data_IF_704817848209
#
_entry.id   IF_704817848209
#
_cell.length_a   1.000
_cell.length_b   1.000
_cell.length_c   1.000
_cell.angle_alpha   90.00
_cell.angle_beta   90.00
_cell.angle_gamma   90.00
#
_symmetry.space_group_name_H-M   'P 1'
#
loop_
_entity.id
_entity.type
_entity.pdbx_description
1 polymer ?
#
# COMPACT_ATOMS: atom_id res chain seq x y z
N UNK A 1 5.86 -20.43 17.47
CA UNK A 1 5.87 -19.35 16.73
C UNK A 1 5.08 -17.92 16.87
N UNK A 2 5.74 -16.81 17.28
CA UNK A 2 5.01 -15.41 17.24
C UNK A 2 5.35 -14.53 16.47
N UNK A 3 4.59 -14.55 15.12
CA UNK A 3 4.31 -14.38 13.77
C UNK A 3 4.88 -12.54 14.44
N UNK A 4 5.60 -11.51 13.39
CA UNK A 4 6.25 -10.65 13.74
C UNK A 4 5.03 -9.80 13.86
N UNK A 5 5.00 -9.21 15.06
CA UNK A 5 3.65 -8.51 15.39
C UNK A 5 4.65 -6.78 14.63
N UNK A 6 4.05 -6.30 13.14
CA UNK A 6 4.86 -5.80 12.50
C UNK A 6 3.54 -4.08 12.87
N UNK A 7 3.44 -3.92 13.60
CA UNK A 7 2.27 -2.49 14.10
C UNK A 7 2.13 -1.34 13.15
N UNK A 8 2.46 -1.92 12.15
CA UNK A 8 2.37 -1.34 10.27
C UNK A 8 0.84 -0.89 10.41
N UNK A 9 0.49 0.54 11.25
CA UNK A 9 -1.00 0.67 10.51
C UNK A 9 -0.62 1.78 9.25
N UNK A 10 -1.56 2.08 8.53
CA UNK A 10 -1.80 3.30 7.66
C UNK A 10 -2.46 4.36 8.73
N UNK A 11 -1.51 5.62 8.30
CA UNK A 11 -2.53 6.80 8.78
C UNK A 11 -3.76 7.35 7.75
N UNK A 12 -4.33 6.94 8.32
CA UNK A 12 -6.07 7.57 7.67
C UNK A 12 -6.96 8.04 8.91
N UNK A 13 -7.89 8.68 8.48
CA UNK A 13 -9.18 9.35 9.10
C UNK A 13 -9.49 8.22 10.36
N UNK A 14 -9.92 9.05 10.91
CA UNK A 14 -10.83 7.63 12.86
C UNK A 14 -12.02 7.17 11.70
N UNK A 15 -12.12 5.97 12.23
CA UNK A 15 -13.51 5.52 12.14
C UNK A 15 -14.77 6.38 12.69
N UNK A 16 -14.83 7.17 13.08
CA UNK A 16 -16.34 7.95 13.49
C UNK A 16 -16.40 8.76 12.08
N UNK A 17 -15.17 9.19 11.22
CA UNK A 17 -15.37 10.00 10.07
C UNK A 17 -16.24 9.20 9.01
N UNK A 18 -16.92 10.37 7.93
CA UNK A 18 -17.59 9.92 6.84
C UNK A 18 -17.13 8.94 5.99
N UNK A 19 -17.68 7.62 5.75
CA UNK A 19 -16.78 6.70 4.45
C UNK A 19 -16.38 7.64 3.66
N UNK A 20 -16.87 8.59 3.12
CA UNK A 20 -16.55 9.29 2.16
C UNK A 20 -14.74 9.90 2.31
N UNK A 21 -14.68 10.26 3.84
CA UNK A 21 -13.40 10.93 3.81
C UNK A 21 -12.47 10.05 3.75
N UNK A 22 -12.55 9.00 4.76
CA UNK A 22 -11.67 7.75 4.97
C UNK A 22 -11.41 6.99 3.54
N UNK A 23 -12.04 7.21 2.26
CA UNK A 23 -12.07 6.47 1.20
C UNK A 23 -10.94 7.68 0.72
N UNK A 24 -11.18 9.08 1.02
CA UNK A 24 -10.55 10.20 0.20
C UNK A 24 -8.90 9.79 1.10
N UNK A 25 -8.81 9.73 2.66
CA UNK A 25 -7.15 9.38 2.93
C UNK A 25 -6.48 8.27 2.76
N UNK A 26 -7.21 7.42 2.59
CA UNK A 26 -6.91 5.95 1.81
C UNK A 26 -6.13 6.29 0.01
N UNK A 27 -6.66 7.31 -0.53
CA UNK A 27 -6.27 7.32 -1.73
C UNK A 27 -5.19 8.17 -1.60
N UNK A 28 -4.86 9.34 -1.02
CA UNK A 28 -4.03 10.39 -0.43
C UNK A 28 -2.71 9.59 0.04
N UNK A 29 -3.06 8.92 1.12
CA UNK A 29 -1.84 7.69 1.73
C UNK A 29 -1.20 6.63 0.03
N UNK A 30 -2.14 6.25 -0.35
CA UNK A 30 -1.50 5.31 -1.76
C UNK A 30 -0.75 6.12 -2.36
N UNK A 31 -1.43 7.03 -2.90
CA UNK A 31 -0.52 8.39 -3.73
C UNK A 31 0.75 9.02 -3.23
N UNK A 32 1.11 9.11 -1.84
CA UNK A 32 1.99 9.50 -1.34
C UNK A 32 2.98 8.22 -1.21
N UNK A 33 2.90 7.04 -1.35
CA UNK A 33 3.21 6.25 -1.05
C UNK A 33 3.80 5.84 -2.23
N UNK A 34 3.10 5.49 -3.20
CA UNK A 34 3.55 5.67 -4.46
C UNK A 34 5.06 6.77 -5.21
N UNK A 35 4.48 7.96 -4.77
CA UNK A 35 5.83 9.12 -4.94
C UNK A 35 7.04 8.46 -4.08
N UNK A 36 6.67 8.58 -3.15
CA UNK A 36 7.85 8.07 -2.09
C UNK A 36 8.78 7.05 -2.82
N UNK A 37 7.81 6.21 -3.51
CA UNK A 37 8.33 4.76 -4.12
C UNK A 37 9.42 5.39 -5.23
N UNK A 38 8.54 6.14 -6.12
CA UNK A 38 9.87 6.80 -7.38
C UNK A 38 10.80 7.73 -6.88
N UNK A 39 11.03 8.28 -5.77
CA UNK A 39 12.13 9.28 -5.16
C UNK A 39 12.68 7.98 -4.80
N UNK A 40 12.57 7.02 -4.09
CA UNK A 40 13.40 6.42 -3.48
C UNK A 40 14.36 5.60 -4.79
N UNK A 41 14.15 5.75 -6.20
CA UNK A 41 14.73 5.19 -6.87
C UNK A 41 14.67 3.76 -7.42
N UNK A 42 13.05 3.15 -7.14
CA UNK A 42 13.03 2.10 -7.24
C UNK A 42 12.59 1.28 -8.64
N UNK A 43 13.26 0.63 -9.24
CA UNK A 43 13.03 0.07 -10.76
C UNK A 43 11.95 -1.27 -10.66
N UNK A 44 10.81 -0.46 -11.31
CA UNK A 44 9.72 -1.78 -11.15
C UNK A 44 9.75 -2.89 -12.33
N UNK A 45 10.63 -2.02 -13.00
CA UNK A 45 10.71 -3.15 -14.37
C UNK A 45 11.17 -4.43 -14.21
N UNK A 46 12.18 -4.85 -13.46
CA UNK A 46 12.74 -5.74 -12.51
C UNK A 46 12.16 -6.98 -11.45
N UNK A 47 10.62 -6.06 -10.92
CA UNK A 47 10.08 -6.57 -10.35
C UNK A 47 9.30 -7.78 -10.82
N UNK A 48 9.21 -8.66 -9.66
CA UNK A 48 8.58 -10.01 -9.91
C UNK A 48 6.67 -9.29 -10.41
N UNK A 49 5.91 -10.08 -11.34
CA UNK A 49 4.74 -10.14 -11.84
C UNK A 49 3.50 -9.95 -10.84
N UNK A 50 4.01 -10.56 -9.48
CA UNK A 50 3.04 -10.16 -8.31
C UNK A 50 2.85 -8.29 -7.57
N UNK A 51 4.06 -8.16 -7.81
CA UNK A 51 4.66 -6.95 -6.88
C UNK A 51 4.12 -5.59 -8.37
N UNK A 52 3.85 -6.23 -9.34
CA UNK A 52 3.88 -4.83 -10.44
C UNK A 52 2.27 -5.01 -10.71
N UNK A 53 1.00 -6.17 -10.02
CA UNK A 53 -0.20 -5.96 -9.99
C UNK A 53 -0.70 -4.95 -8.58
N UNK A 54 0.12 -5.54 -7.44
CA UNK A 54 0.00 -4.85 -6.29
C UNK A 54 0.14 -3.18 -6.99
N UNK A 55 1.26 -2.80 -7.67
CA UNK A 55 1.47 -1.86 -7.89
C UNK A 55 0.20 -0.68 -9.37
N UNK A 56 0.05 -1.63 -9.78
CA UNK A 56 -1.11 -1.21 -10.66
C UNK A 56 -2.06 -0.82 -9.98
N UNK A 57 -2.68 -1.90 -9.04
CA UNK A 57 -3.75 -1.84 -7.98
C UNK A 57 -3.73 -0.15 -7.03
N UNK A 58 -2.35 -0.12 -6.47
CA UNK A 58 -2.30 1.01 -5.47
C UNK A 58 -2.61 2.29 -6.54
N UNK A 59 -2.14 2.36 -7.91
CA UNK A 59 -2.49 3.15 -8.80
C UNK A 59 -4.06 3.30 -9.21
N UNK A 60 -4.88 2.34 -9.23
CA UNK A 60 -6.31 2.83 -9.38
C UNK A 60 -6.88 3.13 -7.86
N UNK A 61 -6.02 2.63 -6.63
CA UNK A 61 -6.53 3.19 -5.65
C UNK A 61 -6.33 4.54 -5.38
N UNK A 62 -5.00 4.54 -5.47
CA UNK A 62 -4.71 6.83 -5.51
C UNK A 62 -5.82 7.39 -6.03
N UNK A 63 -6.63 6.87 -7.08
CA UNK A 63 -7.43 7.82 -8.44
C UNK A 63 -8.85 7.63 -7.27
N UNK A 64 -9.20 6.92 -6.21
CA UNK A 64 -10.14 6.20 -5.74
C UNK A 64 -11.28 7.76 -5.49
N UNK A 65 -12.80 8.12 -5.06
CA UNK A 65 -13.17 9.27 -4.90
C UNK A 65 -14.13 8.48 -3.79
N UNK A 66 -14.68 9.24 -2.71
CA UNK A 66 -15.40 8.41 -1.71
C UNK A 66 -17.16 8.86 -1.97
N UNK A 67 -17.29 9.31 -3.34
CA UNK A 67 -18.81 9.67 -3.46
C UNK A 67 -20.02 8.78 -2.96
N UNK A 68 -20.78 8.85 -2.11
CA UNK A 68 -22.24 8.39 -1.92
C UNK A 68 -21.96 6.84 -1.59
N UNK A 69 -20.92 6.88 -1.19
CA UNK A 69 -20.44 5.63 0.00
C UNK A 69 -21.19 5.51 1.15
N UNK A 70 -22.07 4.59 2.11
CA UNK A 70 -23.13 4.55 2.83
C UNK A 70 -23.43 3.67 3.44
N UNK A 71 -23.49 2.40 3.08
CA UNK A 71 -23.86 0.97 3.62
C UNK A 71 -22.78 0.09 4.15
N UNK A 72 -23.05 -0.97 4.93
CA UNK A 72 -22.11 -1.85 5.36
C UNK A 72 -21.56 -2.82 4.50
N UNK A 73 -22.08 -2.95 3.25
CA UNK A 73 -21.35 -3.36 2.54
C UNK A 73 -19.94 -2.18 1.63
N UNK A 74 -20.00 -1.13 1.42
CA UNK A 74 -19.36 0.07 1.55
C UNK A 74 -17.90 -0.07 2.63
N UNK A 75 -18.32 0.03 3.35
CA UNK A 75 -17.60 0.21 4.94
C UNK A 75 -16.78 -1.73 4.97
N UNK A 76 -17.17 -2.56 4.43
CA UNK A 76 -16.30 -4.10 4.47
C UNK A 76 -15.22 -4.02 3.53
N UNK A 77 -15.96 -3.13 2.34
CA UNK A 77 -14.93 -3.20 1.08
C UNK A 77 -14.19 -2.25 1.72
N UNK A 78 -14.11 -1.09 2.15
CA UNK A 78 -12.90 -0.23 2.83
C UNK A 78 -11.99 -0.90 3.47
N UNK A 79 -12.71 -1.43 4.42
CA UNK A 79 -12.01 -2.31 5.77
C UNK A 79 -11.13 -3.48 4.71
N UNK A 80 -11.38 -3.77 3.57
CA UNK A 80 -9.91 -5.33 2.55
C UNK A 80 -9.94 -4.35 1.85
N UNK A 81 -9.88 -3.47 1.21
CA UNK A 81 -8.95 -2.07 0.92
C UNK A 81 -7.60 -1.48 1.65
N UNK A 82 -8.37 -1.14 2.66
CA UNK A 82 -6.95 -0.88 4.26
C UNK A 82 -5.69 -2.01 4.35
N UNK A 83 -6.78 -2.94 3.86
CA UNK A 83 -6.18 -4.51 4.53
C UNK A 83 -5.24 -4.48 3.32
N UNK A 84 -5.25 -4.29 2.44
CA UNK A 84 -4.80 -4.78 0.93
C UNK A 84 -3.79 -3.99 0.54
N UNK A 85 -3.63 -2.27 1.50
CA UNK A 85 -2.96 -1.73 0.57
C UNK A 85 -1.81 -1.92 1.90
N UNK A 86 -2.12 -2.22 3.28
CA UNK A 86 -1.04 -2.42 4.09
C UNK A 86 -0.28 -3.81 3.80
N UNK A 87 -0.70 -5.13 3.17
CA UNK A 87 -0.11 -6.05 3.00
C UNK A 87 0.73 -5.58 1.82
N UNK A 88 0.14 -5.10 1.19
CA UNK A 88 0.60 -4.75 -0.31
C UNK A 88 2.54 -3.70 -0.12
N UNK A 89 2.26 -2.71 1.30
CA UNK A 89 3.46 -1.92 1.12
C UNK A 89 4.15 -2.67 1.77
N UNK A 90 3.84 -3.59 2.54
CA UNK A 90 4.98 -4.55 3.90
C UNK A 90 5.65 -5.39 2.40
N UNK A 91 4.60 -6.06 1.69
CA UNK A 91 5.18 -6.80 0.64
C UNK A 91 6.35 -5.89 -0.37
N UNK A 92 6.29 -4.69 -0.62
CA UNK A 92 7.38 -3.99 -1.19
C UNK A 92 8.27 -3.48 -0.84
N UNK A 93 8.23 -3.72 0.75
CA UNK A 93 8.85 -3.31 1.69
C UNK A 93 10.36 -4.26 1.75
N UNK A 94 9.49 -5.72 2.22
CA UNK A 94 10.10 -6.67 1.99
C UNK A 94 10.87 -7.46 0.86
N UNK A 95 10.37 -6.90 -0.12
CA UNK A 95 11.33 -7.33 -1.57
C UNK A 95 12.26 -6.66 -1.65
N UNK A 96 12.07 -4.56 -1.79
CA UNK A 96 13.09 -4.14 -1.97
C UNK A 96 14.18 -4.47 -0.33
N UNK A 97 14.23 -4.89 0.34
CA UNK A 97 15.45 -5.36 1.54
C UNK A 97 15.94 -6.60 0.78
N UNK A 98 14.98 -7.68 0.03
CA UNK A 98 15.91 -8.74 -0.74
C UNK A 98 16.68 -8.26 -1.55
N UNK A 99 16.43 -7.13 -2.92
CA UNK A 99 17.06 -6.68 -3.82
C UNK A 99 18.29 -6.32 -3.24
N UNK A 100 18.26 -5.52 -2.47
CA UNK A 100 19.31 -4.42 -1.88
C UNK A 100 20.33 -5.68 -1.00
N UNK A 101 19.74 -6.89 -0.71
CA UNK A 101 20.79 -8.40 0.03
C UNK A 101 21.32 -8.63 -0.84
N UNK A 102 20.55 -8.75 -2.40
CA UNK A 102 21.29 -9.62 -3.47
C UNK A 102 22.44 -9.03 -3.86
N UNK A 103 21.66 -7.68 -4.08
CA UNK A 103 22.85 -6.66 -5.09
C UNK A 103 24.37 -6.02 -4.06
N UNK A 104 23.97 -6.80 -2.54
CA UNK A 104 25.38 -6.11 -1.68
C UNK A 104 26.12 -7.74 -1.58
N UNK A 105 26.65 -8.68 -2.73
CA UNK A 105 27.55 -9.59 -2.77
C UNK A 105 28.81 -8.86 -3.20
N UNK A 106 29.54 -8.67 -1.82
CA UNK A 106 30.72 -8.34 -1.71
C UNK A 106 31.80 -8.31 -3.45
N UNK A 107 32.35 -7.04 -3.30
CA UNK A 107 33.45 -6.73 -4.16
C UNK A 107 35.11 -7.27 -3.80
N UNK A 108 35.16 -8.32 -4.07
CA UNK A 108 36.57 -9.13 -3.50
C UNK A 108 37.51 -7.68 -4.20
#
# INVERSE_FOLDING_TARGET
MSGIELDFALLLPDDAAPLEARVGGLSEWTQGFLYGLIEAGMDWADAPDPLREVITDFAEIARLRGAGLTDEEDEQAYAELVEYVRVGALLMYAERVRLRDVGGGDPA
#
